data_IF_088028218616
#
_entry.id   IF_088028218616
#
_cell.length_a   1.000
_cell.length_b   1.000
_cell.length_c   1.000
_cell.angle_alpha   90.00
_cell.angle_beta   90.00
_cell.angle_gamma   90.00
#
_symmetry.space_group_name_H-M   'P 1'
#
loop_
_entity.id
_entity.type
_entity.pdbx_description
1 polymer ?
#
# COMPACT_ATOMS: atom_id res chain seq x y z
N UNK A 1 -8.04 25.04 -14.15
CA UNK A 1 -6.78 24.25 -14.62
C UNK A 1 -6.72 23.68 -13.49
N UNK A 2 -7.05 22.01 -13.09
CA UNK A 2 -7.19 21.27 -12.15
C UNK A 2 -5.42 20.90 -11.58
N UNK A 3 -5.37 20.98 -10.69
CA UNK A 3 -4.38 20.44 -10.02
C UNK A 3 -4.09 19.33 -9.95
N UNK A 4 -2.94 18.51 -11.12
CA UNK A 4 -2.70 17.28 -10.97
C UNK A 4 -2.05 17.00 -8.89
N UNK A 5 -3.14 16.19 -8.59
CA UNK A 5 -2.98 16.05 -7.38
C UNK A 5 -1.83 14.46 -7.20
N UNK A 6 -1.64 13.78 -8.06
CA UNK A 6 -0.17 12.67 -8.21
C UNK A 6 0.69 13.08 -9.13
N UNK A 7 1.70 13.18 -7.69
CA UNK A 7 3.18 13.95 -8.13
C UNK A 7 4.01 12.78 -8.83
N UNK A 8 3.95 11.50 -8.45
CA UNK A 8 4.70 10.45 -8.91
C UNK A 8 5.15 9.02 -8.22
N UNK A 9 4.89 7.92 -9.06
CA UNK A 9 4.97 6.68 -8.23
C UNK A 9 6.52 6.47 -8.26
N UNK A 10 7.28 5.62 -7.30
CA UNK A 10 8.81 4.95 -7.03
C UNK A 10 8.57 4.25 -6.13
N UNK A 11 9.38 2.99 -6.38
CA UNK A 11 9.32 1.88 -5.54
C UNK A 11 11.29 2.02 -4.89
N UNK A 12 11.27 1.70 -3.48
CA UNK A 12 12.88 2.12 -2.80
C UNK A 12 13.08 0.50 -2.66
N UNK A 13 12.52 -0.15 -3.15
CA UNK A 13 13.21 -1.91 -2.88
C UNK A 13 13.33 -2.37 -1.32
N UNK A 14 12.43 -1.76 -0.47
CA UNK A 14 12.81 -1.76 0.94
C UNK A 14 11.71 -1.31 1.66
N UNK A 15 10.98 -1.97 1.73
CA UNK A 15 9.80 -2.40 2.55
C UNK A 15 9.84 -1.40 3.86
N UNK A 16 10.92 -1.65 4.20
CA UNK A 16 10.68 -0.81 6.08
C UNK A 16 10.84 0.09 5.80
N UNK A 17 11.57 0.69 4.57
CA UNK A 17 11.86 1.92 4.33
C UNK A 17 10.41 2.51 4.15
N UNK A 18 9.86 2.09 3.44
CA UNK A 18 8.27 2.34 2.45
C UNK A 18 7.39 2.99 3.64
N UNK A 19 7.27 1.95 4.43
CA UNK A 19 6.49 1.74 5.91
C UNK A 19 6.72 3.32 6.81
N UNK A 20 8.20 3.68 6.44
CA UNK A 20 8.26 4.43 7.84
C UNK A 20 7.70 5.77 7.19
N UNK A 21 7.77 5.67 5.78
CA UNK A 21 7.13 7.05 4.49
C UNK A 21 5.96 7.16 4.90
N UNK A 22 5.25 6.33 4.51
CA UNK A 22 4.05 5.97 5.05
C UNK A 22 3.53 6.60 5.99
N UNK A 23 4.03 6.62 7.53
CA UNK A 23 3.52 6.71 8.85
C UNK A 23 4.21 8.48 8.99
N UNK A 24 5.23 8.54 8.33
CA UNK A 24 5.82 9.90 7.99
C UNK A 24 4.87 11.28 7.01
N UNK A 25 3.94 10.80 6.48
CA UNK A 25 3.39 11.18 5.38
C UNK A 25 4.17 11.87 3.92
N UNK A 26 5.47 11.10 3.79
CA UNK A 26 6.35 11.69 3.02
C UNK A 26 5.78 10.54 1.40
N UNK A 27 5.01 9.67 2.05
CA UNK A 27 4.19 8.56 1.08
C UNK A 27 3.08 8.02 1.03
N UNK A 28 1.81 8.63 0.47
CA UNK A 28 0.39 8.17 0.55
C UNK A 28 0.21 7.29 0.58
N UNK A 29 1.12 6.00 -0.47
CA UNK A 29 0.23 4.63 -0.85
C UNK A 29 1.90 3.79 -1.46
N UNK A 30 1.70 2.55 -1.28
CA UNK A 30 2.58 1.93 -1.57
C UNK A 30 2.12 0.89 -2.31
N UNK A 31 2.80 0.11 -3.65
CA UNK A 31 2.03 -1.37 -4.49
C UNK A 31 3.23 -2.04 -4.06
N UNK A 32 3.32 -3.45 -3.87
CA UNK A 32 4.41 -4.19 -3.64
C UNK A 32 3.87 -5.24 -4.50
N UNK A 33 4.54 -6.44 -4.77
CA UNK A 33 4.31 -7.34 -5.68
C UNK A 33 4.08 -8.36 -4.58
N UNK A 34 5.32 -8.92 -4.06
CA UNK A 34 5.46 -9.61 -2.86
C UNK A 34 5.07 -9.58 -1.85
N UNK A 35 4.64 -10.49 -1.06
CA UNK A 35 4.10 -9.92 0.36
C UNK A 35 4.40 -10.62 1.60
N UNK A 36 5.72 -11.21 1.41
CA UNK A 36 6.61 -11.80 2.35
C UNK A 36 6.85 -11.55 3.59
N UNK A 37 6.18 -11.95 4.94
CA UNK A 37 5.76 -11.56 5.78
C UNK A 37 7.19 -11.03 6.81
N UNK A 38 8.25 -11.27 6.56
CA UNK A 38 9.16 -10.79 7.35
C UNK A 38 9.48 -9.13 6.81
N UNK A 39 9.30 -8.76 5.84
CA UNK A 39 9.12 -7.58 4.84
C UNK A 39 7.96 -6.73 4.92
N UNK A 40 6.66 -7.20 5.40
CA UNK A 40 5.58 -6.95 5.76
C UNK A 40 4.94 -6.37 6.90
N UNK A 41 5.13 -7.22 7.50
CA UNK A 41 4.69 -7.73 9.24
C UNK A 41 5.21 -6.81 10.28
N UNK A 42 5.92 -6.35 10.15
CA UNK A 42 6.31 -4.93 11.20
C UNK A 42 5.87 -3.92 10.52
N UNK A 43 5.99 -3.64 9.67
CA UNK A 43 5.58 -1.84 8.74
C UNK A 43 4.07 -2.17 8.68
N UNK A 44 3.08 -3.11 8.69
CA UNK A 44 1.92 -3.38 8.25
C UNK A 44 1.18 -3.10 9.56
N UNK A 45 2.07 -3.48 10.81
CA UNK A 45 1.54 -3.33 12.23
C UNK A 45 1.10 -1.76 12.99
N UNK A 46 2.72 -1.04 12.48
CA UNK A 46 2.82 0.35 12.87
C UNK A 46 1.57 1.28 12.07
N UNK A 47 1.82 0.48 10.39
CA UNK A 47 0.83 1.81 9.88
C UNK A 47 -0.66 1.53 10.01
N UNK A 48 -1.19 0.20 10.78
CA UNK A 48 -2.52 0.14 10.82
C UNK A 48 -2.77 0.57 12.16
N UNK A 49 -1.99 1.06 13.11
CA UNK A 49 -1.85 1.71 14.40
C UNK A 49 -1.76 3.20 13.97
N UNK A 50 -1.50 3.23 13.30
CA UNK A 50 -1.46 4.73 12.49
C UNK A 50 -2.94 4.88 11.73
N UNK A 51 -3.48 4.58 11.79
CA UNK A 51 -5.16 4.10 11.03
C UNK A 51 -5.15 3.96 9.97
N UNK A 52 -3.90 3.12 9.28
CA UNK A 52 -3.54 2.91 7.82
C UNK A 52 -4.07 1.52 7.83
N UNK A 53 -4.61 1.25 5.86
CA UNK A 53 -4.94 0.11 5.77
C UNK A 53 -4.23 -0.27 4.65
N UNK A 54 -4.07 -1.88 4.97
CA UNK A 54 -3.39 -2.84 3.81
C UNK A 54 -4.31 -3.63 3.35
N UNK A 55 -4.22 -3.75 1.63
CA UNK A 55 -4.96 -5.32 0.97
C UNK A 55 -4.11 -5.61 0.03
N UNK A 56 -4.15 -7.21 0.10
CA UNK A 56 -4.27 -7.37 -1.66
C UNK A 56 -4.95 -6.85 -2.31
N UNK A 57 -4.54 -7.14 -3.95
CA UNK A 57 -5.08 -6.68 -5.17
C UNK A 57 -6.52 -7.15 -5.18
N UNK A 58 -6.78 -7.94 -4.79
CA UNK A 58 -8.24 -8.09 -4.86
C UNK A 58 -9.15 -7.61 -3.86
N UNK A 59 -8.51 -6.90 -2.58
CA UNK A 59 -9.51 -6.31 -1.72
C UNK A 59 -9.12 -7.23 -0.28
N UNK A 60 -9.28 -8.13 -0.36
CA UNK A 60 -8.96 -8.90 0.93
C UNK A 60 -7.63 -8.76 2.01
N UNK A 61 -7.94 -7.99 3.08
CA UNK A 61 -7.22 -7.29 4.40
C UNK A 61 -5.91 -8.44 4.27
N UNK A 62 -4.92 -7.47 5.10
CA UNK A 62 -3.37 -7.62 4.90
C UNK A 62 -3.86 -8.86 5.99
N UNK A 63 -3.13 -9.84 5.56
CA UNK A 63 -3.45 -11.65 6.79
C UNK A 63 -1.50 -11.89 6.60
N UNK A 64 -1.10 -11.91 7.23
CA UNK A 64 0.53 -12.17 7.56
C UNK A 64 1.25 -13.78 7.81
N UNK A 65 0.01 -14.69 7.65
CA UNK A 65 -0.21 -16.06 7.86
C UNK A 65 -0.81 -16.64 6.29
N UNK A 66 -0.45 -15.45 5.43
CA UNK A 66 -0.95 -15.95 3.63
C UNK A 66 -0.23 -15.28 3.07
N UNK A 67 0.46 -16.11 2.13
CA UNK A 67 1.33 -14.98 1.16
C UNK A 67 0.35 -14.85 -0.18
N UNK A 68 0.26 -13.40 -0.36
CA UNK A 68 -0.58 -12.74 -1.50
C UNK A 68 0.06 -12.76 -2.89
N UNK A 69 -0.70 -12.52 -3.88
CA UNK A 69 -0.22 -11.52 -4.63
C UNK A 69 -0.67 -9.98 -4.88
N UNK A 70 0.62 -9.28 -4.33
CA UNK A 70 -0.05 -7.98 -4.33
C UNK A 70 -0.05 -7.22 -2.62
N UNK A 71 0.29 -6.51 -2.52
CA UNK A 71 -0.06 -5.78 -0.94
C UNK A 71 -0.35 -4.27 -1.62
N UNK A 72 -0.94 -3.45 -1.05
CA UNK A 72 -1.29 -2.25 -1.30
C UNK A 72 -1.56 -1.27 0.60
N UNK A 73 -0.41 -1.00 0.78
CA UNK A 73 -1.04 0.11 2.08
C UNK A 73 -1.33 1.42 1.44
N UNK A 74 -2.06 2.14 2.19
CA UNK A 74 -2.89 3.24 2.01
C UNK A 74 -3.15 3.78 3.36
N UNK A 75 -3.31 5.13 3.37
CA UNK A 75 -4.16 5.75 4.57
C UNK A 75 -5.29 5.25 5.17
N UNK A 76 -6.26 4.92 4.29
CA UNK A 76 -7.51 4.40 5.04
C UNK A 76 -8.19 3.47 3.56
N UNK A 77 -8.91 2.85 4.04
CA UNK A 77 -9.98 1.82 3.18
C UNK A 77 -10.66 2.64 2.24
N UNK A 78 -11.04 4.08 2.38
CA UNK A 78 -11.66 5.05 1.45
C UNK A 78 -10.75 5.28 0.27
N UNK A 79 -9.33 5.25 0.35
CA UNK A 79 -8.01 5.88 -0.80
C UNK A 79 -7.97 4.46 -1.42
N UNK A 80 -7.88 3.48 -0.50
CA UNK A 80 -8.10 2.03 -1.27
C UNK A 80 -8.80 1.57 -2.36
N UNK A 81 -10.20 2.24 -2.10
CA UNK A 81 -10.98 1.69 -3.46
C UNK A 81 -10.80 2.40 -4.87
N UNK A 82 -10.13 3.77 -4.33
CA UNK A 82 -9.55 5.12 -5.02
C UNK A 82 -8.16 4.59 -5.96
N UNK A 83 -7.64 3.90 -5.09
CA UNK A 83 -5.97 3.00 -5.68
C UNK A 83 -6.68 2.08 -6.65
N UNK A 84 -7.39 1.49 -5.56
CA UNK A 84 -8.09 0.25 -7.09
C UNK A 84 -8.81 0.46 -7.73
N UNK A 85 -9.58 1.39 -8.48
CA UNK A 85 -10.36 1.48 -9.24
C UNK A 85 -9.35 2.73 -10.44
N UNK A 86 -8.43 3.48 -9.96
CA UNK A 86 -7.48 4.70 -10.79
C UNK A 86 -6.33 3.28 -11.29
N UNK A 87 -5.90 3.01 -10.32
CA UNK A 87 -4.80 1.98 -10.41
C UNK A 87 -4.76 0.31 -11.02
N UNK A 88 -5.00 -0.26 -10.26
CA UNK A 88 -4.81 -1.93 -10.06
C UNK A 88 -5.69 -2.25 -11.18
N UNK A 89 -7.08 -1.76 -11.16
CA UNK A 89 -7.63 -1.99 -12.75
C UNK A 89 -7.02 -2.24 -13.82
N UNK A 90 -6.23 -1.17 -14.24
CA UNK A 90 -5.45 -1.53 -15.33
C UNK A 90 -4.18 -1.93 -15.34
N UNK A 91 -3.58 -2.36 -14.12
CA UNK A 91 -2.43 -2.90 -14.01
C UNK A 91 -2.63 -4.62 -13.65
N UNK A 92 -3.68 -4.79 -13.99
CA UNK A 92 -3.77 -6.16 -13.84
C UNK A 92 -4.25 -7.21 -14.74
N UNK A 93 -4.78 -6.14 -15.93
CA UNK A 93 -5.15 -6.84 -17.31
C UNK A 93 -3.75 -6.88 -17.59
#
# INVERSE_FOLDING_TARGET
>A
MGKQIFKSYDNLGCSGHEYVQLVMDDKHFTINYRTFPWDHLPGSLIHSEAGGYLSNFHGDKYDPTKITRGLVAVPSELIWKEVQEKFLSRYLI
#
